data_IF_717269798468
#
_entry.id   IF_717269798468
#
_cell.length_a   1.000
_cell.length_b   1.000
_cell.length_c   1.000
_cell.angle_alpha   90.00
_cell.angle_beta   90.00
_cell.angle_gamma   90.00
#
_symmetry.space_group_name_H-M   'P 1'
#
loop_
_entity.id
_entity.type
_entity.pdbx_description
1 polymer ?
#
# COMPACT_ATOMS: atom_id res chain seq x y z
N UNK A 1 17.97 2.81 6.48
CA UNK A 1 18.63 1.53 5.98
C UNK A 1 17.16 0.60 5.74
N UNK A 2 16.37 0.24 4.33
CA UNK A 2 14.97 -0.63 4.80
C UNK A 2 15.01 -2.37 4.82
N UNK A 3 16.52 -2.32 5.30
CA UNK A 3 16.31 -4.15 4.80
C UNK A 3 16.61 -4.32 6.45
N UNK A 4 16.30 -5.47 6.89
CA UNK A 4 16.22 -5.93 8.14
C UNK A 4 16.82 -7.75 8.17
N UNK A 5 18.22 -8.30 8.84
CA UNK A 5 18.62 -9.43 8.52
C UNK A 5 18.23 -10.47 9.77
N UNK A 6 17.99 -11.58 9.72
CA UNK A 6 18.04 -12.82 10.55
C UNK A 6 18.37 -13.89 10.24
N UNK A 7 18.96 -14.58 11.04
CA UNK A 7 19.86 -15.93 10.93
C UNK A 7 18.23 -17.32 10.95
N UNK A 8 17.51 -17.03 11.59
CA UNK A 8 16.53 -17.67 11.22
C UNK A 8 15.17 -16.92 11.30
N UNK A 9 13.98 -17.30 10.98
CA UNK A 9 12.40 -17.15 11.37
C UNK A 9 12.41 -17.48 12.60
N UNK A 10 11.99 -16.44 13.63
CA UNK A 10 12.16 -16.72 15.29
C UNK A 10 10.50 -17.80 15.31
N UNK A 11 11.08 -18.31 16.26
CA UNK A 11 9.42 -19.17 16.94
C UNK A 11 8.33 -18.01 16.81
N UNK A 12 8.46 -17.01 17.96
CA UNK A 12 7.32 -15.89 17.59
C UNK A 12 7.30 -14.94 16.63
N UNK A 13 6.13 -15.15 15.82
CA UNK A 13 6.39 -14.17 14.80
C UNK A 13 6.08 -12.48 15.60
N UNK A 14 5.69 -12.38 16.54
CA UNK A 14 6.10 -11.28 17.14
C UNK A 14 7.05 -10.10 17.28
N UNK A 15 8.29 -11.06 16.89
CA UNK A 15 9.82 -10.56 17.10
C UNK A 15 10.09 -10.01 15.48
N UNK A 16 8.95 -10.44 14.19
CA UNK A 16 9.75 -9.14 13.31
C UNK A 16 8.40 -8.53 12.87
N UNK A 17 7.20 -8.61 14.03
CA UNK A 17 5.57 -8.43 13.52
C UNK A 17 6.20 -6.78 13.14
N UNK A 18 6.78 -6.47 14.24
CA UNK A 18 6.94 -4.52 14.74
C UNK A 18 7.57 -4.16 13.57
N UNK A 19 8.65 -4.50 12.78
CA UNK A 19 9.42 -4.63 11.97
C UNK A 19 8.51 -4.03 10.24
N UNK A 20 7.83 -5.51 10.12
CA UNK A 20 6.04 -5.65 9.23
C UNK A 20 5.65 -4.73 9.12
N UNK A 21 4.80 -4.24 10.30
CA UNK A 21 4.16 -3.14 10.88
C UNK A 21 4.78 -1.42 10.31
N UNK A 22 6.14 -1.07 10.59
CA UNK A 22 6.95 -0.27 11.10
C UNK A 22 7.55 -0.19 9.03
N UNK A 23 7.88 -0.80 8.72
CA UNK A 23 7.67 -0.94 6.67
C UNK A 23 6.13 -0.40 6.43
N UNK A 24 4.93 -1.42 6.51
CA UNK A 24 4.23 -1.02 6.22
C UNK A 24 3.89 0.44 6.64
N UNK A 25 3.82 1.38 7.38
CA UNK A 25 3.62 2.66 7.90
C UNK A 25 5.17 3.31 7.46
N UNK A 26 6.05 3.16 6.76
CA UNK A 26 6.53 3.89 5.91
C UNK A 26 7.33 3.98 4.37
N UNK A 27 8.06 3.98 3.76
CA UNK A 27 8.72 3.48 3.02
C UNK A 27 8.26 2.36 2.16
N UNK A 28 8.16 0.91 3.10
CA UNK A 28 8.15 -0.13 2.84
C UNK A 28 10.08 -0.70 3.14
N UNK A 29 9.95 -1.63 2.75
CA UNK A 29 11.48 -2.61 3.13
C UNK A 29 11.30 -4.10 3.34
N UNK A 30 12.65 -4.69 3.63
CA UNK A 30 12.75 -6.45 3.35
C UNK A 30 13.65 -6.48 4.58
N UNK A 31 12.92 -7.59 4.67
CA UNK A 31 13.26 -8.70 6.07
C UNK A 31 13.96 -9.74 5.22
N UNK A 32 15.13 -10.04 5.52
CA UNK A 32 16.01 -11.22 4.95
C UNK A 32 16.33 -11.79 6.06
N UNK A 33 15.49 -13.16 5.75
CA UNK A 33 15.55 -14.50 7.16
C UNK A 33 17.17 -15.87 6.45
N UNK A 34 18.25 -16.21 7.52
CA UNK A 34 18.99 -16.97 6.71
C UNK A 34 20.62 -15.83 6.64
N UNK A 35 20.44 -14.85 7.15
CA UNK A 35 21.86 -14.04 6.87
C UNK A 35 21.77 -13.53 8.00
N UNK A 36 22.87 -13.48 9.08
CA UNK A 36 23.25 -12.60 10.06
C UNK A 36 23.86 -11.41 10.33
N UNK A 37 22.82 -10.77 11.05
CA UNK A 37 22.79 -9.03 10.54
C UNK A 37 23.73 -8.56 11.09
N UNK A 38 25.39 -8.72 11.93
CA UNK A 38 26.25 -8.28 12.27
C UNK A 38 27.42 -8.39 11.43
N UNK A 39 27.99 -9.82 10.60
CA UNK A 39 28.72 -10.06 10.00
C UNK A 39 28.19 -10.27 8.29
N UNK A 40 27.02 -10.25 8.15
CA UNK A 40 26.32 -10.50 7.05
C UNK A 40 26.90 -11.50 6.73
N UNK A 41 27.05 -12.48 7.06
CA UNK A 41 27.28 -14.29 6.92
C UNK A 41 25.99 -14.85 5.86
N UNK A 42 26.09 -15.71 5.16
CA UNK A 42 24.68 -16.10 4.81
C UNK A 42 24.75 -17.55 5.17
N UNK A 43 24.26 -17.81 6.20
CA UNK A 43 24.01 -19.07 7.05
C UNK A 43 22.65 -20.09 5.97
N UNK A 44 21.74 -19.23 5.48
CA UNK A 44 21.25 -20.28 4.99
C UNK A 44 19.71 -20.49 5.79
N UNK A 45 19.03 -21.47 5.00
CA UNK A 45 17.65 -21.87 5.32
C UNK A 45 17.34 -23.05 5.28
N UNK A 46 16.59 -24.04 5.75
CA UNK A 46 16.25 -25.48 5.84
C UNK A 46 15.60 -25.30 3.85
N UNK A 47 16.45 -26.10 3.44
CA UNK A 47 15.63 -26.24 1.59
C UNK A 47 14.31 -27.09 1.66
N UNK A 48 14.48 -28.17 2.50
CA UNK A 48 13.39 -29.37 2.89
C UNK A 48 12.05 -28.79 3.44
N UNK A 49 12.20 -27.45 4.30
CA UNK A 49 11.05 -27.29 4.81
C UNK A 49 10.63 -25.58 4.20
N UNK A 50 11.43 -25.12 3.50
CA UNK A 50 11.55 -23.77 2.77
C UNK A 50 10.03 -23.18 2.25
N UNK A 51 9.12 -23.58 1.88
CA UNK A 51 8.13 -23.90 1.15
C UNK A 51 6.90 -23.49 2.20
N UNK A 52 7.51 -24.25 3.28
CA UNK A 52 6.20 -24.39 4.32
C UNK A 52 6.16 -23.05 5.46
N UNK A 53 7.88 -22.33 5.40
CA UNK A 53 8.53 -21.90 6.16
C UNK A 53 7.56 -20.02 5.35
N UNK A 54 7.86 -20.12 4.03
CA UNK A 54 7.39 -18.94 3.34
C UNK A 54 5.57 -18.82 3.75
N UNK A 55 5.15 -19.89 3.81
CA UNK A 55 3.74 -19.82 3.81
C UNK A 55 3.38 -19.81 4.86
N UNK A 56 3.88 -19.67 5.93
CA UNK A 56 4.11 -19.64 7.69
C UNK A 56 4.36 -18.37 8.06
N UNK A 57 5.54 -17.46 7.03
CA UNK A 57 5.51 -16.31 7.24
C UNK A 57 4.30 -15.38 6.83
N UNK A 58 3.53 -15.81 5.29
CA UNK A 58 2.71 -14.85 4.51
C UNK A 58 1.61 -15.00 5.68
N UNK A 59 1.13 -16.01 6.08
CA UNK A 59 0.01 -16.17 6.80
C UNK A 59 0.25 -15.72 8.24
N UNK A 60 1.35 -15.63 8.81
CA UNK A 60 1.60 -14.89 10.31
C UNK A 60 1.03 -13.66 10.07
N UNK A 61 1.85 -12.97 8.46
CA UNK A 61 1.99 -11.20 8.80
C UNK A 61 0.21 -11.10 8.37
N UNK A 62 -0.34 -11.78 7.72
CA UNK A 62 -1.76 -11.31 7.14
C UNK A 62 -2.58 -11.55 8.19
N UNK A 63 -2.65 -12.91 9.01
CA UNK A 63 -3.51 -12.83 10.16
C UNK A 63 -3.37 -12.07 11.38
N UNK A 64 -2.02 -11.39 11.58
CA UNK A 64 -1.78 -10.43 12.51
C UNK A 64 -1.32 -9.09 12.60
N UNK A 65 -1.88 -8.82 11.85
CA UNK A 65 -1.75 -7.09 11.26
C UNK A 65 -3.02 -6.48 10.55
N UNK A 66 -3.31 -5.41 11.10
CA UNK A 66 -4.96 -4.70 10.75
C UNK A 66 -4.35 -3.49 10.68
N UNK A 67 -4.74 -2.29 9.09
CA UNK A 67 -5.18 -3.32 8.26
C UNK A 67 -4.43 -4.50 7.47
N UNK A 68 -5.02 -5.42 7.11
CA UNK A 68 -4.36 -6.93 6.12
C UNK A 68 -2.71 -6.09 5.33
N UNK A 69 -1.81 -6.70 5.69
CA UNK A 69 -0.61 -6.61 5.20
C UNK A 69 -0.08 -7.67 4.38
N UNK A 70 0.19 -7.86 3.01
CA UNK A 70 0.25 -9.02 1.86
C UNK A 70 1.34 -8.38 1.86
N UNK A 71 2.14 -9.56 2.18
CA UNK A 71 4.28 -9.54 1.54
C UNK A 71 4.21 -9.82 0.66
N UNK A 72 5.24 -9.42 -0.53
CA UNK A 72 5.87 -10.41 -1.31
C UNK A 72 6.93 -11.55 -0.10
N UNK A 73 7.02 -12.62 -0.52
CA UNK A 73 7.49 -13.61 -0.12
C UNK A 73 8.43 -14.71 -1.52
N UNK A 74 10.01 -14.50 -1.47
CA UNK A 74 10.58 -15.12 -2.08
C UNK A 74 11.52 -15.66 -2.17
N UNK A 75 12.26 -16.84 -2.28
CA UNK A 75 13.30 -17.61 -1.68
C UNK A 75 14.36 -17.20 -3.09
N UNK A 76 15.58 -16.79 -2.42
CA UNK A 76 16.79 -16.11 -3.12
C UNK A 76 18.14 -17.29 -2.54
N UNK A 77 19.14 -17.66 -3.80
CA UNK A 77 20.27 -18.27 -4.02
C UNK A 77 21.29 -17.29 -3.41
N UNK A 78 22.21 -17.78 -2.00
CA UNK A 78 23.37 -16.51 -1.76
C UNK A 78 24.36 -17.54 -2.15
N UNK A 79 25.70 -17.55 -2.26
CA UNK A 79 27.09 -18.37 -2.84
C UNK A 79 26.48 -19.73 -1.87
N UNK A 80 25.64 -20.57 -2.71
CA UNK A 80 25.29 -21.70 -2.97
C UNK A 80 24.02 -22.05 -1.40
N UNK A 81 23.68 -21.07 -0.55
CA UNK A 81 22.80 -21.20 0.01
C UNK A 81 21.44 -20.41 0.47
N UNK A 82 20.26 -20.96 0.22
CA UNK A 82 18.56 -20.56 0.20
C UNK A 82 18.72 -19.73 1.09
N UNK A 83 17.93 -18.62 0.88
CA UNK A 83 17.27 -17.45 2.16
C UNK A 83 16.25 -17.15 1.61
N UNK A 84 15.12 -16.69 2.33
CA UNK A 84 14.00 -16.37 2.62
C UNK A 84 13.89 -14.64 2.58
N UNK A 85 13.76 -13.96 1.34
CA UNK A 85 13.53 -12.25 1.25
C UNK A 85 11.82 -11.81 1.29
N UNK A 86 11.60 -11.53 2.54
CA UNK A 86 10.31 -10.79 3.16
C UNK A 86 9.78 -9.51 2.61
N UNK A 87 9.34 -8.96 0.94
CA UNK A 87 9.07 -7.82 0.66
C UNK A 87 7.99 -6.91 1.58
N UNK A 88 8.06 -5.77 2.01
CA UNK A 88 6.85 -5.37 2.49
C UNK A 88 6.77 -3.61 1.57
N UNK A 89 5.59 -3.59 0.78
CA UNK A 89 5.38 -2.71 0.57
C UNK A 89 4.50 -1.26 1.18
N UNK A 90 4.65 0.36 1.03
CA UNK A 90 4.15 1.04 1.85
C UNK A 90 2.72 0.73 1.72
N UNK A 91 2.26 0.91 3.20
CA UNK A 91 0.71 0.44 2.78
C UNK A 91 0.32 2.08 2.48
N UNK A 92 -1.32 1.77 2.14
CA UNK A 92 -2.02 3.16 1.67
C UNK A 92 -3.32 3.32 3.44
N UNK A 93 -3.37 2.54 3.84
CA UNK A 93 -4.60 2.35 4.90
C UNK A 93 -4.08 2.52 6.03
N UNK A 94 -2.71 3.54 6.27
CA UNK A 94 -2.37 3.63 7.54
C UNK A 94 -3.16 4.52 8.42
N UNK A 95 -2.84 4.05 10.05
CA UNK A 95 -1.92 3.17 10.14
C UNK A 95 -2.26 1.55 10.26
N UNK A 96 -1.17 0.92 9.91
CA UNK A 96 -0.76 0.05 10.39
C UNK A 96 -0.95 -0.81 11.79
N UNK A 97 -1.22 -1.79 12.15
CA UNK A 97 -0.69 -2.03 13.71
C UNK A 97 -0.69 -3.81 13.89
N UNK A 98 -0.60 -3.95 14.91
CA UNK A 98 -0.01 -5.63 15.46
C UNK A 98 -1.78 -5.33 15.94
N UNK A 99 -2.50 -6.13 15.60
CA UNK A 99 -4.15 -6.85 15.80
C UNK A 99 -4.17 -7.12 17.23
N UNK A 100 -3.26 -8.04 17.95
CA UNK A 100 -3.31 -8.42 19.10
C UNK A 100 -3.00 -7.30 20.44
N UNK A 101 -2.33 -5.74 19.44
CA UNK A 101 -2.57 -5.26 20.29
C UNK A 101 -2.84 -3.64 20.36
N UNK A 102 -3.67 -4.36 19.35
CA UNK A 102 -4.95 -2.51 19.23
C UNK A 102 -3.45 -1.41 18.59
N UNK A 103 -4.28 -0.63 17.92
CA UNK A 103 -4.01 0.64 17.34
C UNK A 103 -2.68 1.73 17.63
N UNK A 104 -2.99 1.81 19.20
CA UNK A 104 -2.22 2.42 20.21
C UNK A 104 -0.99 1.73 20.48
N UNK A 105 -1.02 0.57 20.75
CA UNK A 105 0.20 -0.03 21.17
C UNK A 105 1.11 -0.92 20.32
N UNK A 106 0.04 -1.29 19.32
CA UNK A 106 0.80 -2.22 17.95
C UNK A 106 1.32 -1.32 16.79
N UNK A 107 1.22 0.03 16.70
CA UNK A 107 1.82 0.59 15.94
C UNK A 107 3.10 1.07 15.70
N UNK A 108 3.87 0.43 14.88
CA UNK A 108 5.23 1.03 14.89
C UNK A 108 5.48 1.42 13.50
N UNK A 109 6.96 2.46 14.02
CA UNK A 109 7.70 3.52 12.46
C UNK A 109 8.91 3.11 12.49
N UNK A 110 9.46 3.16 11.72
CA UNK A 110 11.00 3.30 11.20
C UNK A 110 11.36 4.43 11.58
N UNK A 111 12.59 5.18 12.22
CA UNK A 111 13.21 6.17 12.48
C UNK A 111 14.45 5.73 12.62
N UNK A 112 15.59 6.04 11.74
CA UNK A 112 16.88 6.10 11.73
C UNK A 112 17.03 4.94 11.33
N UNK A 113 16.08 3.54 10.50
CA UNK A 113 16.65 2.51 10.22
C UNK A 113 16.52 1.51 11.71
N UNK A 114 16.00 2.06 12.57
CA UNK A 114 15.32 1.07 13.92
C UNK A 114 14.14 1.18 13.92
N UNK A 115 13.55 -0.06 14.81
CA UNK A 115 12.02 0.29 14.55
C UNK A 115 11.94 0.37 16.01
N UNK A 116 10.44 1.74 16.26
CA UNK A 116 10.49 2.08 17.34
C UNK A 116 8.53 1.59 17.65
N UNK A 117 8.22 1.91 18.82
CA UNK A 117 6.67 2.51 19.16
C UNK A 117 6.04 3.85 18.41
N UNK A 118 5.03 3.84 18.06
CA UNK A 118 4.66 5.25 17.43
C UNK A 118 4.55 6.09 18.41
N UNK A 119 5.18 7.68 18.32
CA UNK A 119 4.45 8.43 19.39
C UNK A 119 3.31 8.78 18.98
N UNK A 120 2.19 9.54 20.33
CA UNK A 120 0.96 10.11 19.84
C UNK A 120 1.09 10.93 18.80
N UNK A 121 1.73 12.29 18.46
CA UNK A 121 1.63 13.17 16.91
C UNK A 121 2.12 12.25 15.98
N UNK A 122 2.82 11.43 15.86
CA UNK A 122 2.97 10.71 14.54
C UNK A 122 2.29 9.68 14.20
N UNK A 123 1.11 9.30 15.51
CA UNK A 123 0.03 8.03 15.20
C UNK A 123 -1.17 9.40 14.85
N UNK A 124 -1.52 10.17 14.80
CA UNK A 124 -2.39 11.34 14.40
C UNK A 124 -1.88 11.62 13.19
N UNK A 125 -0.86 11.31 13.27
CA UNK A 125 -0.09 12.39 11.36
C UNK A 125 -0.37 10.85 10.37
N UNK A 126 -0.17 9.62 10.83
CA UNK A 126 -0.33 8.11 10.20
C UNK A 126 -2.01 8.52 9.80
N UNK A 127 -2.82 8.22 11.14
CA UNK A 127 -4.11 8.68 10.61
C UNK A 127 -4.63 9.90 9.95
N UNK A 128 -4.20 10.86 9.43
CA UNK A 128 -4.47 11.64 8.93
C UNK A 128 -3.80 11.27 7.30
N UNK A 129 -2.96 10.84 7.40
CA UNK A 129 -2.05 10.68 5.88
C UNK A 129 -3.09 9.26 5.67
N UNK A 130 -3.54 8.49 6.29
CA UNK A 130 -4.61 6.93 5.58
C UNK A 130 -6.38 7.95 5.38
N UNK A 131 -6.72 8.85 6.48
CA UNK A 131 -7.85 9.75 5.85
C UNK A 131 -7.66 10.56 4.41
N UNK A 132 -6.64 10.83 4.28
CA UNK A 132 -6.28 12.08 3.24
C UNK A 132 -6.12 10.97 1.93
N UNK A 133 -5.63 9.93 2.00
CA UNK A 133 -5.13 8.96 0.62
C UNK A 133 -6.65 8.47 0.18
N UNK A 134 -7.84 8.40 0.79
CA UNK A 134 -8.96 8.06 0.98
C UNK A 134 -10.13 9.34 0.61
N UNK A 135 -9.69 10.43 1.09
CA UNK A 135 -10.81 11.40 0.87
C UNK A 135 -10.98 11.65 -0.66
N UNK A 136 -10.40 11.35 -1.32
CA UNK A 136 -10.40 11.72 -3.04
C UNK A 136 -10.95 10.46 -3.49
N UNK A 137 -11.29 9.58 -3.12
CA UNK A 137 -12.29 8.10 -3.34
C UNK A 137 -13.87 7.99 -2.58
N UNK A 138 -13.75 9.07 -1.30
CA UNK A 138 -14.57 8.72 -0.92
C UNK A 138 -16.10 9.51 -1.81
N UNK A 139 -17.28 9.16 -1.68
CA UNK A 139 -18.37 9.56 -1.97
C UNK A 139 -18.57 11.03 -2.07
N UNK A 140 -18.63 11.88 -2.91
CA UNK A 140 -18.91 13.30 -2.64
C UNK A 140 -20.70 13.49 -2.54
N UNK A 141 -21.17 13.52 -0.67
CA UNK A 141 -22.26 13.95 -0.15
C UNK A 141 -22.53 15.50 -0.78
N UNK A 142 -24.26 14.99 -0.83
CA UNK A 142 -25.06 15.91 -1.85
C UNK A 142 -24.38 16.30 -3.06
N UNK A 143 -24.10 15.75 -3.80
CA UNK A 143 -23.64 15.73 -5.16
C UNK A 143 -24.39 14.23 -6.17
N UNK A 144 -25.50 14.50 -6.56
CA UNK A 144 -25.93 13.89 -8.16
C UNK A 144 -25.26 14.09 -9.33
N UNK A 145 -25.08 12.84 -10.15
CA UNK A 145 -24.30 12.82 -11.42
C UNK A 145 -24.70 12.53 -12.42
N UNK A 146 -25.24 13.31 -13.66
CA UNK A 146 -25.75 12.27 -14.73
C UNK A 146 -24.90 11.48 -15.49
N UNK A 147 -25.64 10.70 -16.56
CA UNK A 147 -25.01 10.13 -17.32
C UNK A 147 -23.75 10.89 -18.56
N UNK A 148 -24.41 12.27 -18.81
CA UNK A 148 -24.19 13.41 -19.78
C UNK A 148 -23.08 14.15 -19.35
N UNK A 149 -23.11 13.83 -17.60
CA UNK A 149 -21.98 15.00 -16.98
C UNK A 149 -20.78 13.88 -17.48
N UNK A 150 -20.79 12.40 -17.29
CA UNK A 150 -19.77 11.71 -17.07
C UNK A 150 -19.39 11.70 -18.45
N UNK A 151 -19.95 11.74 -19.57
CA UNK A 151 -19.78 11.87 -21.29
C UNK A 151 -18.98 12.95 -21.33
N UNK A 152 -19.44 14.36 -20.57
CA UNK A 152 -18.66 15.06 -20.96
C UNK A 152 -17.01 15.69 -20.11
N UNK A 153 -16.79 14.96 -18.96
CA UNK A 153 -15.72 14.97 -18.46
C UNK A 153 -14.96 13.82 -18.96
N UNK A 154 -15.20 12.46 -19.40
CA UNK A 154 -14.45 11.52 -20.34
C UNK A 154 -13.86 12.37 -21.66
N UNK A 155 -15.01 13.29 -22.55
CA UNK A 155 -14.23 13.84 -23.51
C UNK A 155 -14.02 15.32 -23.18
N UNK A 156 -13.43 15.75 -22.14
CA UNK A 156 -12.89 17.25 -21.74
C UNK A 156 -11.52 15.89 -20.93
N UNK A 157 -10.86 15.25 -20.48
CA UNK A 157 -10.30 14.51 -20.08
C UNK A 157 -8.89 13.89 -21.47
N UNK A 158 -10.02 13.47 -22.17
CA UNK A 158 -9.16 13.31 -23.52
C UNK A 158 -9.06 14.70 -24.52
N UNK A 159 -9.58 15.38 -24.59
CA UNK A 159 -9.06 17.07 -24.97
C UNK A 159 -7.93 17.55 -24.28
N UNK A 160 -7.91 17.73 -23.03
CA UNK A 160 -6.80 18.15 -22.54
C UNK A 160 -5.33 17.52 -22.22
N UNK A 161 -5.38 16.00 -22.56
CA UNK A 161 -4.52 14.22 -22.62
C UNK A 161 -4.12 15.34 -24.26
N UNK A 162 -4.69 15.49 -24.96
CA UNK A 162 -4.35 15.48 -26.32
C UNK A 162 -3.00 16.89 -26.48
N UNK A 163 -4.15 17.77 -26.15
CA UNK A 163 -3.57 19.83 -25.71
C UNK A 163 -2.51 19.67 -25.32
N UNK A 164 -2.06 18.98 -24.08
CA UNK A 164 -1.33 18.30 -23.05
C UNK A 164 0.07 17.83 -23.77
N UNK A 165 -0.13 17.30 -24.93
CA UNK A 165 1.01 15.87 -25.25
C UNK A 165 1.60 16.83 -26.63
N UNK A 166 2.97 17.29 -26.54
CA UNK A 166 3.60 17.91 -28.05
C UNK A 166 3.75 17.20 -29.25
N UNK A 167 4.24 15.80 -28.97
CA UNK A 167 4.19 14.91 -30.24
C UNK A 167 3.00 14.51 -30.96
N UNK A 168 2.63 14.99 -32.36
CA UNK A 168 1.60 14.77 -32.71
C UNK A 168 1.27 13.05 -33.04
N UNK A 169 2.35 12.05 -33.51
CA UNK A 169 2.94 10.54 -33.14
C UNK A 169 2.15 9.98 -31.57
N UNK A 170 2.25 11.13 -30.57
CA UNK A 170 1.57 10.42 -29.80
C UNK A 170 0.21 10.65 -29.07
N UNK A 171 -0.03 12.06 -29.71
CA UNK A 171 -1.60 12.43 -29.68
C UNK A 171 -2.40 11.26 -30.24
N UNK A 172 -2.54 10.55 -31.23
CA UNK A 172 -3.01 9.18 -31.91
C UNK A 172 -2.79 8.42 -30.92
N UNK A 173 -2.04 8.23 -29.89
CA UNK A 173 -2.17 6.89 -29.57
C UNK A 173 -3.55 7.11 -28.19
N UNK A 174 -3.44 8.29 -27.45
CA UNK A 174 -4.47 8.96 -26.35
C UNK A 174 -5.83 7.91 -26.72
N UNK A 175 -5.81 7.21 -25.71
CA UNK A 175 -7.01 5.97 -25.62
C UNK A 175 -8.15 6.98 -25.25
N UNK A 176 -9.85 6.49 -25.36
CA UNK A 176 -10.61 7.08 -24.79
C UNK A 176 -10.73 6.69 -23.71
N UNK A 177 -11.05 7.94 -22.65
CA UNK A 177 -11.08 7.36 -21.30
C UNK A 177 -13.28 7.33 -21.30
N UNK A 178 -13.37 6.55 -20.86
CA UNK A 178 -14.49 5.84 -20.07
C UNK A 178 -15.09 6.09 -19.02
N UNK A 179 -16.12 5.77 -18.23
CA UNK A 179 -16.81 5.61 -17.28
C UNK A 179 -16.40 4.56 -16.27
N UNK A 180 -15.52 3.22 -17.05
CA UNK A 180 -14.99 2.28 -16.05
C UNK A 180 -13.64 2.60 -16.09
N UNK A 181 -13.00 3.61 -17.01
CA UNK A 181 -11.82 4.08 -16.40
C UNK A 181 -11.65 5.24 -15.35
N UNK A 182 -12.96 6.24 -15.30
CA UNK A 182 -13.15 7.06 -13.93
C UNK A 182 -13.33 6.01 -12.96
N UNK A 183 -14.21 5.14 -12.81
CA UNK A 183 -14.21 3.88 -11.88
C UNK A 183 -12.86 3.53 -11.10
N UNK A 184 -12.00 3.25 -12.02
CA UNK A 184 -10.59 2.70 -11.67
C UNK A 184 -9.72 3.39 -11.19
N UNK A 185 -9.68 4.56 -11.46
CA UNK A 185 -8.95 5.86 -10.91
C UNK A 185 -9.45 6.41 -9.99
N UNK A 186 -10.86 5.59 -9.21
CA UNK A 186 -11.41 6.47 -8.27
C UNK A 186 -11.96 7.85 -8.21
N UNK A 187 -12.28 8.38 -9.54
CA UNK A 187 -13.55 9.17 -9.94
C UNK A 187 -14.80 9.48 -9.59
N UNK A 188 -14.95 8.17 -9.82
CA UNK A 188 -16.32 7.87 -9.86
C UNK A 188 -16.59 6.61 -8.88
N UNK A 189 -17.10 6.09 -8.15
CA UNK A 189 -17.60 4.76 -7.47
C UNK A 189 -19.32 4.33 -7.72
N UNK A 190 -18.86 2.76 -8.01
CA UNK A 190 -20.48 1.98 -8.10
C UNK A 190 -20.75 1.32 -6.34
N UNK A 191 -22.17 1.81 -6.37
CA UNK A 191 -22.56 1.55 -5.02
C UNK A 191 -23.84 0.38 -5.68
N UNK A 192 -24.52 -0.53 -5.50
CA UNK A 192 -25.39 -0.76 -5.59
C UNK A 192 -26.22 -1.05 -6.98
N UNK A 193 -25.11 -0.89 -8.61
CA UNK A 193 -25.49 -0.53 -9.76
C UNK A 193 -26.01 0.84 -9.79
N UNK A 194 -25.71 1.92 -8.79
CA UNK A 194 -25.76 3.33 -8.97
C UNK A 194 -24.39 3.93 -8.94
N UNK A 195 -24.04 4.67 -10.08
CA UNK A 195 -22.59 5.62 -10.07
C UNK A 195 -22.85 6.79 -9.20
N UNK A 196 -21.92 7.28 -8.47
CA UNK A 196 -21.92 8.39 -7.67
C UNK A 196 -20.24 9.33 -7.94
N UNK A 197 -20.70 10.14 -7.82
CA UNK A 197 -18.99 10.92 -7.50
C UNK A 197 -18.78 11.22 -6.95
N UNK A 198 -17.10 10.99 -6.50
CA UNK A 198 -16.29 10.92 -5.48
C UNK A 198 -15.21 12.42 -5.58
N UNK A 199 -14.85 12.95 -4.33
CA UNK A 199 -14.29 14.19 -3.76
C UNK A 199 -13.49 14.15 -5.01
N UNK A 200 -12.49 13.40 -5.56
CA UNK A 200 -12.00 13.38 -6.80
C UNK A 200 -13.04 13.84 -8.10
N UNK A 201 -13.83 13.54 -8.23
CA UNK A 201 -14.98 14.07 -9.09
C UNK A 201 -14.98 15.77 -8.79
N UNK A 202 -15.49 15.72 -7.93
CA UNK A 202 -15.75 17.32 -7.18
C UNK A 202 -14.65 18.52 -7.22
N UNK A 203 -13.28 17.76 -6.76
CA UNK A 203 -11.73 18.57 -7.51
C UNK A 203 -11.55 18.81 -8.48
N UNK A 204 -11.71 17.89 -10.04
CA UNK A 204 -11.47 17.81 -10.72
C UNK A 204 -12.44 18.80 -11.63
N UNK A 205 -13.42 18.94 -11.96
CA UNK A 205 -14.49 19.59 -12.19
C UNK A 205 -14.67 20.79 -11.43
N UNK A 206 -14.40 21.13 -10.43
CA UNK A 206 -14.41 22.55 -9.47
C UNK A 206 -15.47 22.61 -8.95
N UNK A 207 -16.70 21.89 -9.24
CA UNK A 207 -18.05 21.74 -8.15
C UNK A 207 -17.27 21.68 -6.81
N UNK A 208 -17.71 23.03 -6.12
CA UNK A 208 -17.36 23.05 -5.05
C UNK A 208 -19.29 22.28 -4.15
N UNK A 209 -18.84 21.66 -3.49
CA UNK A 209 -20.22 21.10 -3.01
C UNK A 209 -20.73 22.39 -1.97
N UNK A 210 -21.96 22.58 -2.25
CA UNK A 210 -22.56 24.20 -1.52
C UNK A 210 -22.53 24.10 -0.07
N UNK A 211 -22.23 24.83 0.72
CA UNK A 211 -22.42 25.26 1.64
C UNK A 211 -23.85 25.24 2.25
#
# INVERSE_FOLDING_TARGET
KNIEYKVAVPDKSEKYMKTVVAFANGRGGKIVFGIEDKTLEVVGMDEDSIYKTMDAITNAISDSCEPAIRPDVAMQTIKDKTVIVVEIFPGAERPYYIKSQGVFDGTYVRVAGTTRHVEDYMLRELMLEGKNRYFDSEICQNMDISDSEIEELCKSLKETAIRNTWQDSEKVKIKDVTRNILISWGVLKEEGGKVYPTNAYALLTGRMVGQ
#
